data_IF_587167554661
#
_entry.id   IF_587167554661
#
_cell.length_a   1.000
_cell.length_b   1.000
_cell.length_c   1.000
_cell.angle_alpha   90.00
_cell.angle_beta   90.00
_cell.angle_gamma   90.00
#
_symmetry.space_group_name_H-M   'P 1'
#
loop_
_entity.id
_entity.type
_entity.pdbx_description
1 polymer ?
#
# COMPACT_ATOMS: atom_id res chain seq x y z
N UNK A 1 -3.39 5.19 28.34
CA UNK A 1 -3.80 4.81 29.94
C UNK A 1 -2.73 3.62 30.09
N UNK A 2 -1.65 3.36 30.17
CA UNK A 2 -1.21 1.79 30.06
C UNK A 2 -1.35 0.90 31.41
N UNK A 3 -2.34 -0.10 30.86
CA UNK A 3 -2.89 -1.09 31.38
C UNK A 3 -1.59 -2.02 32.09
N UNK A 4 -1.55 -1.96 33.51
CA UNK A 4 -0.14 -3.13 34.46
C UNK A 4 -0.82 -4.16 34.04
N UNK A 5 -0.09 -5.11 33.52
CA UNK A 5 -0.20 -7.05 33.64
C UNK A 5 -0.60 -7.15 35.04
N UNK A 6 -1.56 -7.87 34.73
CA UNK A 6 -2.37 -8.20 36.25
C UNK A 6 -1.01 -9.35 37.15
N UNK A 7 -1.08 -9.14 38.24
CA UNK A 7 0.28 -9.71 39.35
C UNK A 7 0.54 -10.72 38.81
N UNK A 8 -0.49 -11.65 38.71
CA UNK A 8 -0.49 -13.43 38.60
C UNK A 8 0.02 -13.66 37.37
N UNK A 9 -0.40 -12.97 36.14
CA UNK A 9 0.94 -12.82 35.02
C UNK A 9 2.22 -12.86 34.85
N UNK A 10 2.17 -11.44 35.76
CA UNK A 10 3.81 -11.58 35.92
C UNK A 10 4.46 -12.19 36.42
N UNK A 11 3.58 -13.42 37.80
CA UNK A 11 4.35 -13.96 38.32
C UNK A 11 4.65 -15.51 37.94
N UNK A 12 3.56 -15.70 36.49
CA UNK A 12 4.10 -16.78 35.52
C UNK A 12 5.26 -16.49 34.82
N UNK A 13 5.32 -15.12 33.81
CA UNK A 13 6.32 -15.00 33.11
C UNK A 13 7.63 -14.89 33.78
N UNK A 14 7.62 -15.26 35.04
CA UNK A 14 8.92 -14.80 35.54
C UNK A 14 9.25 -16.43 36.09
N UNK A 15 8.30 -17.29 36.39
CA UNK A 15 8.51 -18.83 36.99
C UNK A 15 8.96 -19.34 35.37
N UNK A 16 8.33 -19.06 34.40
CA UNK A 16 8.70 -19.76 32.79
C UNK A 16 10.15 -18.95 32.62
N UNK A 17 10.44 -17.71 32.61
CA UNK A 17 11.45 -17.09 32.53
C UNK A 17 13.02 -17.82 33.17
N UNK A 18 12.19 -18.34 34.57
CA UNK A 18 13.39 -19.63 35.49
C UNK A 18 13.84 -20.66 34.91
N UNK A 19 12.52 -21.07 34.35
CA UNK A 19 12.91 -22.30 33.91
C UNK A 19 13.92 -22.59 32.63
N UNK A 20 13.14 -21.63 31.48
CA UNK A 20 14.50 -21.61 30.79
C UNK A 20 16.03 -21.12 31.01
N UNK A 21 16.08 -20.28 31.98
CA UNK A 21 17.48 -20.23 32.38
C UNK A 21 18.46 -21.31 32.99
N UNK A 22 17.53 -22.46 33.15
CA UNK A 22 17.76 -23.09 34.08
C UNK A 22 18.29 -24.76 33.25
N UNK A 23 17.30 -24.70 31.92
CA UNK A 23 17.58 -25.59 30.87
C UNK A 23 18.32 -25.20 29.86
N UNK A 24 19.31 -23.93 29.71
CA UNK A 24 19.85 -23.81 28.62
C UNK A 24 21.46 -23.23 29.37
N UNK A 25 21.87 -23.88 30.40
CA UNK A 25 22.97 -23.76 30.99
C UNK A 25 23.70 -22.25 31.55
N UNK A 26 22.88 -21.65 31.47
CA UNK A 26 23.16 -19.69 31.73
C UNK A 26 23.43 -20.14 33.21
N UNK A 27 24.97 -19.74 33.69
CA UNK A 27 25.39 -18.86 34.93
C UNK A 27 24.52 -18.46 35.76
N UNK A 28 24.16 -19.15 37.24
CA UNK A 28 23.33 -17.98 38.32
C UNK A 28 24.29 -17.00 38.57
N UNK A 29 23.71 -15.69 38.65
CA UNK A 29 24.45 -15.02 39.69
C UNK A 29 24.09 -14.87 41.04
N UNK A 30 24.68 -15.02 41.72
CA UNK A 30 24.69 -15.20 43.07
C UNK A 30 24.40 -13.52 43.43
N UNK A 31 23.35 -13.21 44.45
CA UNK A 31 22.87 -12.41 45.25
C UNK A 31 24.35 -11.44 45.59
N UNK A 32 24.62 -10.64 45.21
CA UNK A 32 24.99 -9.21 45.95
C UNK A 32 24.65 -7.92 45.63
N UNK A 33 24.17 -7.24 47.05
CA UNK A 33 23.33 -6.24 46.78
C UNK A 33 23.64 -5.09 45.91
N UNK A 34 23.09 -4.71 45.04
CA UNK A 34 22.73 -4.20 43.93
C UNK A 34 22.60 -2.78 44.70
N UNK A 35 23.64 -1.66 44.89
CA UNK A 35 23.08 -0.71 45.22
C UNK A 35 23.20 0.13 43.67
N UNK A 36 22.33 0.96 43.14
CA UNK A 36 21.95 2.11 42.40
C UNK A 36 21.34 1.54 41.15
N UNK A 37 20.37 2.68 40.64
CA UNK A 37 19.46 3.51 39.43
C UNK A 37 20.09 2.27 38.57
N UNK A 38 21.27 2.20 37.80
CA UNK A 38 22.03 1.79 36.32
C UNK A 38 21.10 -0.05 36.31
N UNK A 39 20.80 -0.65 37.34
CA UNK A 39 20.42 -1.51 37.34
C UNK A 39 19.23 -1.50 36.97
N UNK A 40 18.10 -1.11 36.97
CA UNK A 40 16.92 -0.63 36.39
C UNK A 40 16.61 -0.19 35.31
N UNK A 41 17.70 0.39 34.74
CA UNK A 41 17.50 1.11 33.15
C UNK A 41 17.95 -0.46 32.47
N UNK A 42 19.44 -1.21 32.85
CA UNK A 42 19.44 -2.43 32.29
C UNK A 42 18.08 -3.74 32.09
N UNK A 43 17.71 -3.75 33.19
CA UNK A 43 16.38 -4.13 32.67
C UNK A 43 15.45 -4.37 31.79
N UNK A 44 14.79 -2.58 32.17
CA UNK A 44 14.04 -2.32 30.83
C UNK A 44 14.79 -2.23 29.80
N UNK A 45 15.96 -2.21 29.75
CA UNK A 45 16.62 -2.25 28.22
C UNK A 45 16.58 -3.94 27.60
N UNK A 46 17.10 -4.73 28.70
CA UNK A 46 17.10 -6.39 28.44
C UNK A 46 15.41 -6.91 28.16
N UNK A 47 14.47 -6.09 29.13
CA UNK A 47 12.67 -6.67 28.85
C UNK A 47 12.58 -5.75 27.36
N UNK A 48 13.33 -4.99 26.93
CA UNK A 48 12.86 -4.31 25.86
C UNK A 48 13.55 -5.09 24.14
N UNK A 49 14.70 -5.24 24.35
CA UNK A 49 15.07 -5.68 23.54
C UNK A 49 14.85 -7.85 23.91
N UNK A 50 14.68 -8.41 24.62
CA UNK A 50 13.59 -9.17 24.60
C UNK A 50 12.48 -9.24 24.31
N UNK A 51 11.76 -8.56 24.11
CA UNK A 51 10.33 -8.21 23.97
C UNK A 51 10.38 -7.88 22.20
N UNK A 52 11.45 -6.77 21.99
CA UNK A 52 11.72 -7.02 20.51
C UNK A 52 12.34 -8.02 19.56
N UNK A 53 13.15 -9.15 20.43
CA UNK A 53 13.46 -10.11 19.93
C UNK A 53 11.99 -11.33 19.96
N UNK A 54 11.12 -11.15 20.68
CA UNK A 54 10.18 -12.29 21.07
C UNK A 54 9.41 -11.83 20.11
N UNK A 55 9.12 -10.51 19.34
CA UNK A 55 8.09 -10.06 18.70
C UNK A 55 8.86 -10.25 17.42
N UNK A 56 9.78 -10.23 17.14
CA UNK A 56 11.17 -10.69 15.59
C UNK A 56 11.05 -12.10 15.61
N UNK A 57 10.76 -13.09 16.55
CA UNK A 57 11.01 -14.58 16.58
C UNK A 57 10.26 -15.43 16.41
N UNK A 58 8.45 -14.43 16.78
CA UNK A 58 7.53 -15.16 16.75
C UNK A 58 6.07 -14.69 15.69
N UNK A 59 6.99 -13.50 14.87
CA UNK A 59 6.48 -13.49 13.55
C UNK A 59 6.76 -14.24 12.69
N UNK A 60 6.43 -15.31 13.16
CA UNK A 60 6.00 -16.25 12.26
C UNK A 60 5.02 -15.34 11.18
N UNK A 61 5.20 -15.78 9.91
CA UNK A 61 3.85 -15.52 8.43
C UNK A 61 2.44 -15.30 9.12
N UNK A 62 2.45 -14.23 10.26
CA UNK A 62 1.04 -13.82 9.97
C UNK A 62 -0.06 -13.92 8.93
N UNK A 63 -0.32 -14.89 8.32
CA UNK A 63 -1.29 -14.41 6.95
C UNK A 63 -2.25 -13.53 7.29
N UNK A 64 -1.86 -12.68 6.00
CA UNK A 64 -2.33 -11.47 5.95
C UNK A 64 -3.90 -11.43 5.71
N UNK A 65 -4.69 -11.71 6.46
CA UNK A 65 -5.88 -12.04 6.57
C UNK A 65 -6.74 -10.91 6.17
N UNK A 66 -7.64 -11.17 4.92
CA UNK A 66 -8.94 -10.10 4.68
C UNK A 66 -9.83 -9.99 5.59
N UNK A 67 -10.66 -8.90 6.27
CA UNK A 67 -11.60 -8.90 6.32
C UNK A 67 -12.41 -8.13 5.29
N UNK A 68 -13.97 -8.54 5.17
CA UNK A 68 -14.65 -8.30 4.25
C UNK A 68 -15.49 -7.24 5.18
N UNK A 69 -15.60 -6.22 4.36
CA UNK A 69 -16.28 -4.95 5.16
C UNK A 69 -17.26 -4.09 3.66
N UNK A 70 -18.96 -4.65 4.13
CA UNK A 70 -19.88 -3.56 3.20
C UNK A 70 -19.34 -2.38 3.29
N UNK A 71 -19.25 -1.28 2.18
CA UNK A 71 -19.05 0.09 2.29
C UNK A 71 -20.18 0.33 0.80
N UNK A 72 -21.25 1.13 1.16
CA UNK A 72 -22.24 1.04 0.38
C UNK A 72 -23.03 -0.14 -0.07
N UNK A 73 -23.13 -0.47 -1.75
CA UNK A 73 -23.12 -1.50 -2.01
C UNK A 73 -22.00 -2.44 -2.42
N UNK A 74 -21.03 -2.12 -1.92
CA UNK A 74 -19.76 -2.56 -2.83
C UNK A 74 -18.86 -3.88 -1.14
N UNK A 75 -18.84 -5.09 -1.25
CA UNK A 75 -18.00 -6.01 -0.75
C UNK A 75 -16.10 -5.45 -0.37
N UNK A 76 -15.82 -4.79 -0.13
CA UNK A 76 -14.34 -4.11 -0.07
C UNK A 76 -13.39 -5.46 1.23
N UNK A 77 -12.37 -5.94 0.25
CA UNK A 77 -11.62 -6.27 1.36
C UNK A 77 -10.17 -5.69 1.89
N UNK A 78 -10.85 -5.53 3.24
CA UNK A 78 -9.47 -5.11 4.29
C UNK A 78 -8.50 -5.87 4.90
N UNK A 79 -7.33 -4.97 4.63
CA UNK A 79 -6.18 -5.77 5.44
C UNK A 79 -5.35 -5.11 6.09
N UNK A 80 -4.51 -5.15 6.98
CA UNK A 80 -3.54 -4.72 8.28
C UNK A 80 -4.60 -4.31 9.33
N UNK A 81 -4.31 -3.51 10.15
CA UNK A 81 -4.24 -3.00 11.35
C UNK A 81 -4.98 -1.51 11.79
N UNK A 82 -5.87 -1.49 12.65
CA UNK A 82 -6.15 0.03 13.27
C UNK A 82 -5.33 1.04 13.58
N UNK A 83 -5.73 2.30 13.56
CA UNK A 83 -4.26 2.98 13.57
C UNK A 83 -3.25 2.96 12.80
N UNK A 84 -3.00 2.80 11.97
CA UNK A 84 -2.09 2.90 10.44
C UNK A 84 -1.87 4.27 10.24
N UNK A 85 -0.49 4.64 9.73
CA UNK A 85 -0.16 5.68 9.24
C UNK A 85 -0.06 5.82 7.64
N UNK A 86 -0.84 4.95 7.07
CA UNK A 86 -0.85 4.85 5.34
C UNK A 86 -1.92 3.79 5.19
N UNK A 87 -3.05 4.75 4.66
CA UNK A 87 -4.43 3.95 4.08
C UNK A 87 -4.30 3.61 3.04
N UNK A 88 -3.68 2.84 1.88
CA UNK A 88 -3.69 1.75 0.93
C UNK A 88 -4.73 1.56 -0.02
N UNK A 89 -5.32 2.42 -0.98
CA UNK A 89 -6.51 2.24 -1.85
C UNK A 89 -5.99 1.86 -3.30
N UNK A 90 -6.96 0.50 -3.89
CA UNK A 90 -6.93 0.26 -4.87
C UNK A 90 -8.14 -0.12 -5.47
N UNK A 91 -8.10 0.17 -6.77
CA UNK A 91 -9.60 -1.02 -7.38
C UNK A 91 -9.39 -1.93 -8.29
N UNK A 92 -10.20 -2.87 -7.70
CA UNK A 92 -10.05 -4.19 -8.09
C UNK A 92 -10.85 -5.21 -8.98
N UNK A 93 -10.92 -5.92 -10.01
CA UNK A 93 -11.72 -6.74 -10.84
C UNK A 93 -11.55 -8.09 -10.10
N UNK A 94 -11.90 -8.81 -10.96
CA UNK A 94 -11.76 -10.10 -10.25
C UNK A 94 -10.65 -10.83 -10.24
N UNK A 95 -9.39 -10.44 -11.34
CA UNK A 95 -8.32 -11.04 -11.63
C UNK A 95 -7.02 -10.49 -10.48
N UNK A 96 -7.55 -9.27 -9.88
CA UNK A 96 -6.47 -8.58 -9.13
C UNK A 96 -7.19 -9.16 -7.62
N UNK A 97 -8.43 -9.27 -7.82
CA UNK A 97 -8.75 -10.45 -6.00
C UNK A 97 -8.05 -11.55 -6.00
N UNK A 98 -8.21 -12.24 -7.16
CA UNK A 98 -7.24 -13.19 -6.97
C UNK A 98 -6.16 -13.17 -6.65
N UNK A 99 -4.98 -12.27 -6.77
CA UNK A 99 -3.78 -12.10 -6.27
C UNK A 99 -3.38 -11.09 -4.91
N UNK A 100 -4.86 -10.48 -4.67
CA UNK A 100 -4.81 -9.95 -3.48
C UNK A 100 -3.94 -10.29 -2.43
N UNK A 101 -4.06 -11.18 -1.53
CA UNK A 101 -3.53 -12.30 -0.41
C UNK A 101 -1.91 -11.71 -0.93
N UNK A 102 -1.27 -12.38 -2.23
CA UNK A 102 0.14 -12.59 -2.63
C UNK A 102 0.45 -10.94 -2.56
N UNK A 103 0.04 -10.01 -3.17
CA UNK A 103 -0.06 -8.80 -3.35
C UNK A 103 0.36 -7.88 -1.68
N UNK A 104 -0.58 -8.17 -1.07
CA UNK A 104 -0.67 -7.55 0.51
C UNK A 104 0.00 -8.19 1.27
N UNK A 105 0.59 -9.32 1.39
CA UNK A 105 1.91 -10.29 1.37
C UNK A 105 3.20 -9.79 1.03
N UNK A 106 3.41 -8.97 0.07
CA UNK A 106 4.32 -8.42 -0.52
C UNK A 106 4.81 -7.13 0.01
N UNK A 107 3.51 -6.59 0.14
CA UNK A 107 3.59 -5.23 0.91
C UNK A 107 4.20 -5.06 2.08
N UNK A 108 3.73 -6.12 2.60
CA UNK A 108 3.88 -6.62 4.53
C UNK A 108 5.47 -7.06 4.42
N UNK A 109 6.26 -7.46 3.74
CA UNK A 109 7.66 -7.86 3.92
C UNK A 109 8.74 -6.46 4.41
N UNK A 110 7.98 -4.99 3.60
CA UNK A 110 8.99 -4.37 3.85
C UNK A 110 8.13 -3.25 4.62
N UNK A 111 6.77 -2.90 4.38
CA UNK A 111 6.16 -1.51 5.39
C UNK A 111 5.50 -2.49 6.09
N UNK A 112 5.09 -1.37 7.24
CA UNK A 112 4.67 -1.86 8.24
C UNK A 112 3.94 -0.52 8.72
N UNK A 113 2.59 -0.40 9.85
CA UNK A 113 1.91 0.53 9.83
C UNK A 113 0.82 0.93 8.74
N UNK A 114 0.36 0.04 7.68
CA UNK A 114 -0.45 0.38 7.02
C UNK A 114 -1.72 -0.44 7.08
N UNK A 115 -2.82 0.02 6.41
CA UNK A 115 -4.20 -0.01 6.02
C UNK A 115 -4.49 -0.36 4.43
N UNK A 116 -4.92 -1.60 4.18
CA UNK A 116 -4.83 -1.82 3.17
C UNK A 116 -6.15 -1.86 2.37
N UNK A 117 -7.40 -1.19 1.59
CA UNK A 117 -8.13 -1.36 1.06
C UNK A 117 -8.35 -1.70 -0.78
N UNK A 118 -8.79 -2.98 -0.92
CA UNK A 118 -9.34 -3.46 -2.13
C UNK A 118 -10.58 -3.21 -2.06
N UNK A 119 -11.14 -2.23 -2.94
CA UNK A 119 -12.43 -1.89 -2.99
C UNK A 119 -12.88 -2.38 -5.01
N UNK A 120 -14.08 -3.39 -5.05
CA UNK A 120 -14.23 -4.13 -6.52
C UNK A 120 -15.14 -3.13 -7.24
N UNK A 121 -14.50 -2.89 -8.75
CA UNK A 121 -15.48 -2.59 -9.68
C UNK A 121 -16.00 -3.54 -10.80
N UNK A 122 -17.31 -3.13 -11.02
CA UNK A 122 -18.02 -3.86 -11.89
C UNK A 122 -17.91 -3.89 -13.09
N UNK A 123 -17.28 -2.62 -13.76
CA UNK A 123 -16.98 -2.46 -15.17
C UNK A 123 -15.56 -1.63 -15.17
N UNK A 124 -14.52 -2.58 -14.99
CA UNK A 124 -13.46 -2.38 -15.28
C UNK A 124 -13.19 -1.10 -16.20
N UNK A 125 -13.49 -0.82 -17.53
CA UNK A 125 -13.24 0.23 -18.58
C UNK A 125 -14.15 1.31 -18.08
N UNK A 126 -15.26 0.99 -17.68
CA UNK A 126 -16.45 1.97 -17.38
C UNK A 126 -15.78 3.06 -16.08
N UNK A 127 -15.49 2.27 -15.40
CA UNK A 127 -15.41 3.16 -13.45
C UNK A 127 -14.14 3.26 -13.36
N UNK A 128 -12.73 2.91 -14.39
CA UNK A 128 -11.86 3.77 -14.77
C UNK A 128 -11.03 4.62 -15.21
N UNK A 129 -11.95 4.41 -16.30
CA UNK A 129 -11.68 5.27 -17.52
C UNK A 129 -11.88 6.72 -17.20
N UNK A 130 -11.04 8.00 -17.52
CA UNK A 130 -11.64 9.42 -17.51
C UNK A 130 -12.74 10.03 -18.20
N UNK A 131 -12.40 9.70 -19.23
CA UNK A 131 -13.61 9.75 -20.26
C UNK A 131 -14.47 8.92 -21.28
N UNK A 132 -15.10 8.92 -21.92
CA UNK A 132 -15.63 7.92 -22.79
C UNK A 132 -14.43 7.89 -24.18
N UNK A 133 -13.84 6.24 -24.89
CA UNK A 133 -12.99 5.89 -25.54
C UNK A 133 -13.38 4.95 -26.23
N UNK A 134 -13.72 5.20 -27.61
CA UNK A 134 -13.41 3.56 -28.41
C UNK A 134 -13.03 2.78 -27.80
N UNK A 135 -13.03 1.49 -28.28
CA UNK A 135 -12.17 0.08 -28.09
C UNK A 135 -10.88 0.17 -28.42
N UNK A 136 -9.64 0.04 -27.68
CA UNK A 136 -8.78 0.12 -28.32
C UNK A 136 -8.03 -1.67 -28.75
N UNK A 137 -8.88 -2.54 -28.15
CA UNK A 137 -8.46 -3.90 -27.98
C UNK A 137 -10.06 -4.32 -27.93
N UNK A 138 -10.42 -5.34 -28.95
CA UNK A 138 -11.31 -6.37 -28.66
C UNK A 138 -12.98 -5.19 -28.96
N UNK A 139 -14.03 -5.76 -28.35
CA UNK A 139 -14.91 -4.70 -28.57
C UNK A 139 -15.34 -4.11 -27.71
N UNK A 140 -15.05 -3.91 -26.67
CA UNK A 140 -15.38 -3.22 -25.06
C UNK A 140 -14.90 -2.06 -24.74
N UNK A 141 -15.69 -0.81 -25.19
CA UNK A 141 -14.81 0.36 -25.24
C UNK A 141 -14.84 1.17 -23.55
N UNK A 142 -14.54 2.37 -23.60
CA UNK A 142 -14.35 2.44 -22.32
C UNK A 142 -15.69 3.92 -21.52
N UNK A 143 -16.09 4.23 -20.92
CA UNK A 143 -17.41 4.33 -20.29
C UNK A 143 -17.12 5.44 -19.47
N UNK A 144 -16.36 6.19 -19.22
CA UNK A 144 -15.89 7.66 -18.92
C UNK A 144 -16.48 7.76 -17.44
N UNK A 145 -16.35 6.86 -16.31
CA UNK A 145 -17.01 7.09 -15.16
C UNK A 145 -16.00 7.19 -14.08
N UNK A 146 -14.97 7.68 -14.03
CA UNK A 146 -13.70 7.52 -12.92
C UNK A 146 -14.39 8.74 -11.94
N UNK A 147 -14.76 9.37 -12.54
CA UNK A 147 -15.81 10.60 -11.30
C UNK A 147 -16.40 10.21 -10.52
N UNK A 148 -17.32 8.86 -10.89
CA UNK A 148 -18.30 8.45 -10.20
C UNK A 148 -17.33 7.37 -9.14
N UNK A 149 -16.80 6.71 -9.21
CA UNK A 149 -15.75 6.02 -8.91
C UNK A 149 -14.80 7.09 -7.61
N UNK A 150 -14.25 8.13 -8.58
CA UNK A 150 -13.43 8.95 -7.38
C UNK A 150 -14.55 9.74 -6.26
N UNK A 151 -15.73 10.19 -6.88
CA UNK A 151 -16.75 9.82 -5.96
C UNK A 151 -17.49 9.20 -4.79
N UNK A 152 -17.26 8.04 -5.06
CA UNK A 152 -17.57 7.35 -3.87
C UNK A 152 -16.49 6.85 -3.00
N UNK A 153 -15.12 6.87 -3.88
CA UNK A 153 -14.02 6.69 -2.89
C UNK A 153 -13.67 8.33 -1.67
N UNK A 154 -13.94 9.17 -2.07
CA UNK A 154 -14.45 10.65 -1.24
C UNK A 154 -15.12 10.60 -0.14
N UNK A 155 -16.62 10.69 -0.56
CA UNK A 155 -18.16 10.27 -0.09
C UNK A 155 -18.02 9.05 0.89
N UNK A 156 -17.81 8.04 0.38
CA UNK A 156 -18.38 6.76 1.12
C UNK A 156 -17.10 6.25 2.01
N UNK A 157 -15.80 5.60 1.11
CA UNK A 157 -14.66 4.75 1.00
C UNK A 157 -14.10 4.79 2.23
N UNK A 158 -13.54 6.52 2.12
CA UNK A 158 -12.39 6.89 2.95
C UNK A 158 -13.25 7.47 4.43
N UNK A 159 -14.34 7.81 4.07
CA UNK A 159 -14.89 8.31 5.52
C UNK A 159 -15.38 7.11 6.73
N UNK A 160 -16.23 5.85 5.60
CA UNK A 160 -15.61 5.15 6.82
C UNK A 160 -14.94 4.50 6.88
N UNK A 161 -13.72 3.91 6.37
CA UNK A 161 -12.43 3.37 7.00
C UNK A 161 -11.88 4.27 8.24
N UNK A 162 -11.69 5.46 7.73
CA UNK A 162 -11.52 6.59 9.04
C UNK A 162 -12.10 6.56 10.27
N UNK A 163 -13.32 6.48 10.03
CA UNK A 163 -14.32 6.27 11.10
C UNK A 163 -14.40 4.68 12.08
N UNK A 164 -14.73 3.72 11.33
CA UNK A 164 -14.86 2.23 11.73
C UNK A 164 -13.56 1.66 12.30
N UNK A 165 -12.33 2.32 11.37
CA UNK A 165 -11.42 1.89 11.96
C UNK A 165 -10.20 2.77 12.53
N UNK A 166 -10.82 3.57 13.27
CA UNK A 166 -10.62 4.96 14.00
C UNK A 166 -9.05 5.26 13.65
N UNK A 167 -8.85 5.39 11.86
CA UNK A 167 -7.39 6.02 11.36
C UNK A 167 -7.45 7.28 11.87
N UNK A 168 -6.05 7.63 12.49
CA UNK A 168 -5.71 9.23 12.41
C UNK A 168 -6.35 10.23 11.32
N UNK A 169 -6.85 11.34 11.90
CA UNK A 169 -6.99 12.09 10.78
C UNK A 169 -6.05 12.71 9.86
N UNK A 170 -4.94 12.66 10.09
CA UNK A 170 -3.73 12.85 9.28
C UNK A 170 -3.16 11.50 8.58
N UNK A 171 -3.53 10.59 8.93
CA UNK A 171 -3.45 9.51 7.66
C UNK A 171 -3.38 9.61 6.07
N UNK A 172 -1.93 9.60 5.79
CA UNK A 172 -1.58 9.65 4.41
C UNK A 172 -2.34 8.42 3.87
N UNK A 173 -3.25 8.93 2.34
CA UNK A 173 -4.00 8.28 1.70
C UNK A 173 -3.03 7.88 0.27
N UNK A 174 -3.13 7.00 -0.12
CA UNK A 174 -1.89 6.21 -1.40
C UNK A 174 -2.61 5.67 -2.08
N UNK A 175 -3.26 6.37 -3.15
CA UNK A 175 -3.83 5.71 -4.46
C UNK A 175 -3.12 4.86 -5.20
N UNK A 176 -3.31 3.60 -5.75
CA UNK A 176 -2.42 2.76 -6.46
C UNK A 176 -3.10 1.69 -7.49
N UNK A 177 -2.76 1.05 -8.03
CA UNK A 177 -3.31 0.22 -9.07
C UNK A 177 -2.49 -0.22 -10.00
N UNK A 178 -3.00 -1.33 -10.56
CA UNK A 178 -2.25 -1.48 -11.95
C UNK A 178 -3.04 -1.16 -12.97
N UNK A 179 -2.46 -1.12 -14.47
CA UNK A 179 -2.58 -0.97 -15.69
C UNK A 179 -3.76 0.17 -15.53
N UNK A 180 -5.42 0.17 -16.07
CA UNK A 180 -5.76 1.19 -16.26
C UNK A 180 -6.57 1.50 -14.64
N UNK A 181 -6.40 1.28 -13.68
CA UNK A 181 -6.19 1.11 -11.95
C UNK A 181 -5.00 2.11 -11.87
N UNK A 182 -4.17 1.94 -12.46
CA UNK A 182 -2.50 2.69 -12.07
C UNK A 182 -3.15 4.46 -12.80
N UNK A 183 -3.79 4.39 -14.20
CA UNK A 183 -4.01 5.54 -15.30
C UNK A 183 -5.22 6.10 -13.84
N UNK A 184 -5.93 5.33 -13.37
CA UNK A 184 -7.26 6.41 -12.38
C UNK A 184 -6.84 6.99 -11.12
N UNK A 185 -5.56 6.33 -10.26
CA UNK A 185 -4.85 6.95 -9.51
C UNK A 185 -4.20 8.23 -9.82
N UNK A 186 -3.77 8.14 -10.88
CA UNK A 186 -2.62 9.48 -11.53
C UNK A 186 -4.11 10.04 -11.60
N UNK A 187 -4.74 10.04 -12.72
CA UNK A 187 -6.13 10.85 -12.85
C UNK A 187 -6.77 11.16 -11.41
N UNK A 188 -7.13 10.78 -11.01
CA UNK A 188 -7.60 10.86 -9.60
C UNK A 188 -7.27 12.24 -8.57
N UNK A 189 -5.62 11.69 -8.97
CA UNK A 189 -4.94 12.97 -7.81
C UNK A 189 -4.40 14.53 -9.21
N UNK A 190 -5.70 14.53 -9.99
CA UNK A 190 -4.97 15.58 -11.08
C UNK A 190 -6.45 16.05 -10.40
N UNK A 191 -7.49 15.73 -9.92
CA UNK A 191 -9.09 16.22 -9.51
C UNK A 191 -9.12 16.65 -8.37
N UNK A 192 -7.86 16.23 -7.38
CA UNK A 192 -8.11 16.88 -5.59
C UNK A 192 -6.41 16.47 -4.65
N UNK A 193 -6.23 16.88 -3.87
CA UNK A 193 -5.59 16.99 -3.22
C UNK A 193 -4.94 16.01 -1.91
N UNK A 194 -6.21 15.16 -2.21
CA UNK A 194 -6.56 14.17 -1.16
C UNK A 194 -5.36 13.16 -0.90
N UNK A 195 -4.77 12.77 -1.87
CA UNK A 195 -3.87 11.49 -1.93
C UNK A 195 -2.31 12.25 -1.81
N UNK A 196 -2.06 11.57 -0.63
CA UNK A 196 -0.39 12.22 -0.48
C UNK A 196 0.66 11.28 -1.17
N UNK A 197 0.09 10.34 -2.23
CA UNK A 197 0.58 9.98 -3.13
C UNK A 197 -0.14 9.13 -4.61
N UNK A 198 0.53 8.51 -5.28
CA UNK A 198 0.47 7.35 -6.20
C UNK A 198 1.03 6.65 -6.14
N UNK A 199 0.40 4.88 -6.40
CA UNK A 199 1.37 4.20 -6.91
C UNK A 199 1.03 3.31 -7.72
N UNK A 200 1.12 3.56 -9.41
CA UNK A 200 1.03 3.41 -10.48
C UNK A 200 1.84 2.65 -11.08
N UNK A 201 1.66 1.39 -11.07
CA UNK A 201 1.83 0.02 -11.88
C UNK A 201 1.77 -0.18 -12.91
N UNK A 202 2.76 -0.13 -14.16
CA UNK A 202 1.86 -0.24 -15.28
C UNK A 202 1.01 0.63 -15.61
N UNK A 203 0.74 1.85 -15.69
CA UNK A 203 -0.42 2.60 -16.37
C UNK A 203 -0.36 2.79 -17.15
N UNK A 204 -1.74 2.90 -17.98
CA UNK A 204 -2.36 2.83 -19.02
C UNK A 204 -2.64 4.30 -19.32
N UNK A 205 -0.60 5.02 -19.21
CA UNK A 205 -0.90 5.94 -20.23
C UNK A 205 -0.65 6.27 -21.37
N UNK A 206 -0.95 5.21 -22.32
CA UNK A 206 -1.70 4.89 -23.69
C UNK A 206 -3.08 5.96 -23.91
N UNK A 207 -4.22 6.19 -22.58
CA UNK A 207 -5.17 5.97 -22.91
C UNK A 207 -5.22 7.87 -23.68
N UNK A 208 -5.88 7.85 -24.78
CA UNK A 208 -6.54 8.58 -25.38
C UNK A 208 -6.24 10.00 -24.75
N UNK A 209 -5.40 11.12 -25.55
CA UNK A 209 -5.93 12.36 -24.91
C UNK A 209 -5.32 12.75 -23.42
N UNK A 210 -4.88 11.59 -22.69
CA UNK A 210 -4.38 11.54 -21.50
C UNK A 210 -2.92 12.20 -20.93
N UNK A 211 -2.03 12.47 -22.02
CA UNK A 211 -0.62 13.21 -22.00
C UNK A 211 -1.43 14.79 -22.02
N UNK A 212 -2.24 14.76 -23.32
CA UNK A 212 -2.38 16.84 -23.17
C UNK A 212 -3.74 16.99 -21.78
N UNK A 213 -4.20 16.68 -21.51
CA UNK A 213 -5.35 15.95 -20.34
C UNK A 213 -4.06 16.79 -19.25
N UNK A 214 -3.55 15.68 -18.60
CA UNK A 214 -2.49 15.53 -17.34
C UNK A 214 -1.36 17.37 -17.58
N UNK A 215 -1.62 17.27 -18.77
CA UNK A 215 -0.26 18.56 -19.01
C UNK A 215 -0.73 19.80 -18.25
N UNK A 216 -2.19 19.79 -18.73
CA UNK A 216 -3.30 20.80 -18.52
C UNK A 216 -3.99 20.99 -17.04
N UNK A 217 -4.02 20.12 -16.48
CA UNK A 217 -4.57 19.94 -14.80
C UNK A 217 -3.43 18.89 -14.33
N UNK A 218 -2.20 19.29 -13.51
CA UNK A 218 -1.00 18.74 -13.02
C UNK A 218 -1.60 17.26 -11.60
N UNK A 219 -0.96 16.48 -11.52
CA UNK A 219 -0.73 15.55 -10.46
C UNK A 219 -0.55 16.20 -9.51
N UNK A 220 -1.48 16.31 -8.38
CA UNK A 220 -0.95 16.95 -7.04
C UNK A 220 -0.56 16.13 -6.01
N UNK A 221 -0.54 14.69 -6.17
CA UNK A 221 0.40 14.13 -5.01
C UNK A 221 1.48 14.96 -4.63
N UNK A 222 2.00 14.44 -3.64
CA UNK A 222 3.58 14.57 -2.72
C UNK A 222 4.49 13.74 -3.68
N UNK A 223 3.96 12.19 -3.66
CA UNK A 223 4.70 11.23 -4.07
C UNK A 223 4.00 10.03 -4.96
N UNK A 224 4.98 10.33 -6.42
CA UNK A 224 4.65 9.67 -7.71
C UNK A 224 5.17 8.23 -8.33
N UNK A 225 4.89 6.93 -7.71
CA UNK A 225 5.76 5.65 -8.33
C UNK A 225 5.07 5.44 -9.61
N UNK A 226 5.98 5.12 -10.80
CA UNK A 226 5.39 4.59 -12.26
C UNK A 226 6.77 3.64 -12.45
N UNK A 227 5.93 2.51 -13.25
CA UNK A 227 6.55 1.58 -13.50
C UNK A 227 6.13 0.89 -15.22
N UNK A 228 6.74 0.65 -15.12
CA UNK A 228 6.51 -0.35 -17.31
C UNK A 228 7.14 -1.69 -17.19
N UNK A 229 6.79 -2.41 -17.83
CA UNK A 229 7.85 -3.61 -18.26
C UNK A 229 8.34 -3.50 -19.54
N UNK A 230 9.51 -4.04 -19.34
CA UNK A 230 10.40 -3.72 -20.61
C UNK A 230 9.71 -4.01 -22.23
N UNK A 231 9.04 -4.51 -22.42
CA UNK A 231 8.79 -5.40 -23.55
C UNK A 231 7.01 -4.60 -23.82
N UNK A 232 6.42 -3.86 -22.51
CA UNK A 232 5.32 -3.02 -22.96
C UNK A 232 5.53 -2.79 -24.43
N UNK A 233 5.56 -1.39 -24.39
CA UNK A 233 6.10 -0.56 -25.68
C UNK A 233 6.19 -1.50 -27.19
N UNK A 234 6.98 -2.24 -26.93
CA UNK A 234 6.91 -3.35 -28.36
C UNK A 234 5.49 -3.92 -28.98
N UNK A 235 4.58 -3.56 -28.09
CA UNK A 235 3.64 -4.32 -28.65
C UNK A 235 3.14 -3.88 -30.21
N UNK A 236 2.60 -4.55 -31.14
CA UNK A 236 1.89 -4.52 -32.20
C UNK A 236 0.16 -3.44 -32.57
N UNK A 237 0.14 -3.87 -31.21
CA UNK A 237 -1.10 -2.02 -31.32
C UNK A 237 -0.16 -0.79 -31.12
N UNK A 238 -0.88 -0.36 -32.55
CA UNK A 238 -0.23 1.25 -32.30
C UNK A 238 -0.73 2.07 -31.18
N UNK A 239 -1.94 2.31 -30.63
CA UNK A 239 -2.39 3.25 -29.76
C UNK A 239 -1.67 2.82 -28.32
N UNK A 240 -1.28 1.40 -28.38
CA UNK A 240 -0.61 1.33 -26.93
C UNK A 240 0.51 1.24 -27.45
N UNK A 241 1.34 1.29 -27.97
CA UNK A 241 2.77 1.65 -27.89
C UNK A 241 3.71 2.53 -27.76
N UNK A 242 2.90 3.73 -27.66
CA UNK A 242 3.10 5.02 -26.90
C UNK A 242 3.67 4.92 -25.43
N UNK A 243 3.43 3.92 -24.81
CA UNK A 243 3.22 3.56 -23.38
C UNK A 243 4.46 3.82 -23.09
N UNK A 244 5.79 3.58 -23.51
CA UNK A 244 7.08 3.79 -23.02
C UNK A 244 7.45 5.34 -22.87
N UNK A 245 6.57 6.15 -24.42
CA UNK A 245 7.35 7.60 -24.57
C UNK A 245 6.04 8.35 -23.74
N UNK A 246 5.05 8.20 -23.36
CA UNK A 246 4.39 8.96 -22.36
C UNK A 246 4.98 8.25 -21.21
N UNK A 247 5.05 7.26 -20.55
CA UNK A 247 5.52 7.28 -19.67
C UNK A 247 6.74 8.25 -18.80
N UNK A 248 7.36 8.08 -19.69
CA UNK A 248 8.87 9.11 -19.47
C UNK A 248 8.74 10.15 -19.46
N UNK A 249 7.71 10.93 -20.44
CA UNK A 249 7.47 12.33 -20.39
C UNK A 249 6.30 12.45 -19.24
N UNK A 250 5.78 11.89 -18.80
CA UNK A 250 5.19 11.93 -17.59
C UNK A 250 5.78 12.41 -16.78
N UNK A 251 6.93 11.33 -16.37
CA UNK A 251 7.80 11.02 -15.44
C UNK A 251 8.58 12.56 -15.39
N UNK A 252 9.11 12.58 -16.46
CA UNK A 252 10.26 14.06 -16.40
C UNK A 252 9.55 15.79 -16.21
N UNK A 253 7.77 15.46 -16.23
CA UNK A 253 7.17 16.34 -16.17
C UNK A 253 6.98 16.96 -14.52
N UNK A 254 6.96 15.77 -14.01
CA UNK A 254 6.63 15.04 -12.54
C UNK A 254 7.81 15.66 -12.22
N UNK A 255 9.11 15.40 -12.24
CA UNK A 255 10.43 15.83 -11.74
C UNK A 255 10.76 17.18 -11.71
N UNK A 256 10.34 17.67 -13.49
CA UNK A 256 10.35 19.42 -14.00
C UNK A 256 9.49 20.31 -12.48
N UNK A 257 8.45 19.68 -12.10
CA UNK A 257 7.32 20.32 -11.20
C UNK A 257 7.94 20.35 -9.48
N UNK A 258 9.51 19.21 -9.22
CA UNK A 258 9.40 19.23 -8.19
C UNK A 258 8.65 17.96 -7.16
N UNK A 259 8.02 17.31 -8.28
CA UNK A 259 7.44 16.01 -7.27
C UNK A 259 8.24 15.00 -7.24
N UNK A 260 8.41 14.52 -5.63
CA UNK A 260 9.31 13.25 -5.60
C UNK A 260 8.67 11.72 -6.29
N UNK A 261 9.21 11.74 -7.33
CA UNK A 261 9.10 10.58 -7.93
C UNK A 261 9.88 9.72 -8.93
N UNK A 262 9.45 8.91 -9.09
CA UNK A 262 10.75 7.66 -9.77
C UNK A 262 10.00 6.81 -10.77
N UNK A 263 10.41 5.99 -12.00
CA UNK A 263 10.00 5.52 -12.92
C UNK A 263 10.72 4.42 -13.38
N UNK A 264 10.46 3.15 -12.63
CA UNK A 264 11.27 1.93 -12.68
C UNK A 264 10.55 0.87 -14.06
N UNK A 265 11.96 0.01 -14.47
CA UNK A 265 11.86 -0.76 -15.52
C UNK A 265 11.82 -2.36 -15.20
N UNK A 266 10.82 -2.86 -15.18
CA UNK A 266 10.67 -4.22 -14.57
C UNK A 266 10.87 -5.61 -16.07
N UNK A 267 11.22 -5.85 -16.15
CA UNK A 267 11.42 -7.08 -16.87
C UNK A 267 10.11 -7.74 -17.24
N UNK A 268 10.01 -8.11 -18.84
CA UNK A 268 9.00 -8.74 -19.24
C UNK A 268 7.63 -7.81 -19.90
N UNK A 269 6.58 -8.41 -20.15
CA UNK A 269 5.41 -7.66 -20.81
C UNK A 269 4.21 -7.23 -19.34
N UNK A 270 3.53 -6.92 -20.00
CA UNK A 270 2.53 -6.50 -19.17
C UNK A 270 1.75 -7.04 -18.22
N UNK A 271 1.61 -8.49 -18.68
CA UNK A 271 0.92 -9.62 -17.53
C UNK A 271 1.85 -10.14 -16.49
N UNK A 272 2.66 -9.79 -16.16
CA UNK A 272 3.97 -10.51 -15.72
C UNK A 272 4.02 -9.79 -14.10
N UNK A 273 3.94 -10.68 -13.26
CA UNK A 273 4.29 -9.99 -11.88
C UNK A 273 3.38 -8.89 -11.44
N UNK A 274 2.02 -8.54 -11.78
CA UNK A 274 1.81 -7.47 -11.79
C UNK A 274 0.74 -7.21 -10.42
N UNK A 275 0.72 -8.17 -9.77
CA UNK A 275 1.00 -8.02 -8.27
C UNK A 275 2.06 -7.36 -7.66
N UNK A 276 2.93 -8.67 -7.85
CA UNK A 276 4.63 -7.86 -6.99
C UNK A 276 5.10 -6.33 -7.42
N UNK A 277 4.99 -5.94 -8.76
CA UNK A 277 5.04 -4.82 -9.10
C UNK A 277 4.29 -3.55 -8.66
N UNK A 278 2.60 -3.88 -8.18
CA UNK A 278 1.41 -2.88 -7.48
C UNK A 278 2.09 -2.88 -6.55
N UNK A 279 2.34 -4.42 -5.18
CA UNK A 279 3.12 -4.60 -3.92
C UNK A 279 4.52 -3.29 -3.74
N UNK A 280 5.44 -2.99 -4.84
CA UNK A 280 6.68 -2.65 -5.09
C UNK A 280 6.46 -0.82 -5.34
N UNK A 281 5.42 -0.45 -6.05
CA UNK A 281 5.05 0.96 -5.90
C UNK A 281 4.06 1.55 -5.19
N UNK A 282 3.43 0.93 -3.92
CA UNK A 282 3.05 0.69 -2.82
C UNK A 282 4.20 1.29 -2.05
N UNK A 283 4.94 0.09 -1.51
CA UNK A 283 6.04 0.47 -0.87
C UNK A 283 7.07 1.72 -1.14
N UNK A 284 7.01 1.80 -2.30
CA UNK A 284 8.23 3.17 -2.90
C UNK A 284 7.55 4.24 -2.22
N UNK A 285 6.36 4.43 -2.04
CA UNK A 285 5.73 5.43 -2.21
C UNK A 285 5.39 5.78 -0.48
N UNK A 286 5.37 4.65 0.34
CA UNK A 286 5.34 4.69 2.24
C UNK A 286 6.83 4.92 2.06
N UNK A 287 7.73 4.49 1.61
CA UNK A 287 9.59 5.21 2.37
C UNK A 287 9.33 6.52 2.20
N UNK A 288 10.61 6.49 3.64
CA UNK A 288 10.55 7.83 3.73
C UNK A 288 12.43 7.78 3.05
N UNK A 289 12.25 8.66 1.93
CA UNK A 289 13.84 9.40 1.46
C UNK A 289 14.17 10.19 1.84
N UNK A 290 15.27 9.88 2.79
CA UNK A 290 16.48 10.68 3.66
C UNK A 290 17.17 11.84 2.27
#
# INVERSE_FOLDING_TARGET
MNELLPEKEIARLSEEGQYLCANEGIPQYEDTACHGYESLLNCKMIFQLLYWAYQSFFQEDAAVTAQIMQIGNKPCRIYGEPHAEYLLLQMTGEHELQSMDSEVAAIAQSAHHFLFAAIPVESWNDALSPWKSPAVWGKQGFGGKAADTLRFLTEQVIPTLKWQLDLPENVKIILGGYSLAGLFALWASTQTDLFYGVAAASPSVWFPDWMEFEQQHPIQAQRVYLSLGDKEEHTKNTVMAVVGDNIRTLHSRLAARGTDCTLEWNSGGHFKDADLRTAKAFQWVMEEHT
#
